data_IF_554215910671
#
_entry.id   IF_554215910671
#
_cell.length_a   1.000
_cell.length_b   1.000
_cell.length_c   1.000
_cell.angle_alpha   90.00
_cell.angle_beta   90.00
_cell.angle_gamma   90.00
#
_symmetry.space_group_name_H-M   'P 1'
#
loop_
_entity.id
_entity.type
_entity.pdbx_description
1 polymer ?
#
# COMPACT_ATOMS: atom_id res chain seq x y z
N UNK A 1 31.83 42.89 -22.30
CA UNK A 1 32.31 41.94 -21.45
C UNK A 1 31.91 41.60 -20.32
N UNK A 2 31.27 42.26 -19.70
CA UNK A 2 30.89 42.13 -18.61
C UNK A 2 29.70 41.39 -18.08
N UNK A 3 28.98 41.91 -18.98
CA UNK A 3 27.44 41.28 -19.36
C UNK A 3 27.42 39.89 -19.86
N UNK A 4 28.35 39.48 -19.85
CA UNK A 4 28.06 37.68 -20.40
C UNK A 4 28.78 36.91 -19.53
N UNK A 5 29.06 37.58 -18.32
CA UNK A 5 29.50 36.36 -17.25
C UNK A 5 28.60 36.38 -16.12
N UNK A 6 28.12 37.29 -16.34
CA UNK A 6 26.43 37.68 -15.56
C UNK A 6 25.71 35.95 -16.20
N UNK A 7 25.51 35.80 -17.38
CA UNK A 7 24.75 34.67 -17.74
C UNK A 7 24.79 33.03 -17.38
N UNK A 8 26.40 33.34 -17.26
CA UNK A 8 26.84 31.64 -16.79
C UNK A 8 26.34 30.89 -15.32
N UNK A 9 25.82 32.21 -14.60
CA UNK A 9 25.56 32.01 -13.24
C UNK A 9 24.06 31.63 -13.30
N UNK A 10 23.34 31.50 -14.07
CA UNK A 10 21.64 31.31 -14.24
C UNK A 10 21.30 30.31 -14.69
N UNK A 11 22.54 29.47 -15.47
CA UNK A 11 22.88 27.68 -15.68
C UNK A 11 23.01 26.99 -15.21
N UNK A 12 23.04 27.41 -13.82
CA UNK A 12 23.20 25.89 -13.22
C UNK A 12 22.16 25.23 -13.63
N UNK A 13 22.20 23.85 -13.96
CA UNK A 13 21.43 22.65 -14.10
C UNK A 13 20.89 22.60 -13.44
N UNK A 14 19.45 22.51 -12.27
CA UNK A 14 19.39 22.10 -11.34
C UNK A 14 19.24 20.45 -11.15
N UNK A 15 20.36 19.67 -12.16
CA UNK A 15 20.20 18.67 -12.36
C UNK A 15 19.79 18.23 -10.50
N UNK A 16 18.51 18.00 -10.45
CA UNK A 16 17.93 17.48 -9.06
C UNK A 16 18.39 16.25 -8.89
N UNK A 17 19.39 16.45 -7.67
CA UNK A 17 20.41 15.81 -6.87
C UNK A 17 19.42 14.26 -6.53
N UNK A 18 19.65 13.33 -7.84
CA UNK A 18 18.71 11.96 -6.99
C UNK A 18 19.26 11.60 -5.65
N UNK A 19 18.40 11.29 -4.82
CA UNK A 19 18.70 10.45 -3.55
C UNK A 19 19.63 9.31 -3.44
N UNK A 20 19.87 9.39 -4.40
CA UNK A 20 21.03 8.20 -4.36
C UNK A 20 22.15 8.79 -4.78
N UNK A 21 22.06 10.28 -4.89
CA UNK A 21 23.92 10.71 -5.50
C UNK A 21 24.25 11.36 -3.74
N UNK A 22 23.22 12.23 -3.16
CA UNK A 22 23.46 12.57 -2.07
C UNK A 22 23.63 11.53 -0.23
N UNK A 23 23.06 10.31 -0.21
CA UNK A 23 23.29 9.49 0.63
C UNK A 23 23.17 8.07 0.28
N UNK A 24 24.10 7.77 -0.81
CA UNK A 24 23.80 6.69 -1.64
C UNK A 24 23.82 5.65 -0.06
N UNK A 25 25.07 5.32 0.40
CA UNK A 25 24.82 3.86 1.36
C UNK A 25 23.09 3.39 1.64
N UNK A 26 22.91 4.88 2.70
CA UNK A 26 22.10 4.53 3.25
C UNK A 26 20.28 4.13 1.92
N UNK A 27 20.93 5.18 0.98
CA UNK A 27 19.58 5.27 0.41
C UNK A 27 19.62 3.40 -0.55
N UNK A 28 20.96 2.69 -0.95
CA UNK A 28 21.09 1.37 -1.31
C UNK A 28 20.81 0.65 -0.35
N UNK A 29 20.65 0.77 0.92
CA UNK A 29 20.45 -0.31 1.83
C UNK A 29 18.89 -0.20 1.74
N UNK A 30 18.19 0.52 1.51
CA UNK A 30 16.67 0.80 1.92
C UNK A 30 16.32 0.46 0.57
N UNK A 31 16.77 0.66 -0.45
CA UNK A 31 16.21 0.17 -1.61
C UNK A 31 16.40 -1.77 -1.63
N UNK A 32 17.17 -2.40 -0.91
CA UNK A 32 17.32 -3.49 -0.47
C UNK A 32 16.29 -4.07 -0.06
N UNK A 33 15.75 -3.33 1.56
CA UNK A 33 14.45 -3.96 1.78
C UNK A 33 13.58 -3.42 1.38
N UNK A 34 13.50 -2.35 0.48
CA UNK A 34 12.58 -2.50 -0.10
C UNK A 34 12.11 -3.74 -1.24
N UNK A 35 13.09 -4.31 -1.82
CA UNK A 35 12.64 -5.02 -3.02
C UNK A 35 12.88 -6.21 -2.25
N UNK A 36 13.00 -6.56 -1.03
CA UNK A 36 12.69 -7.77 0.46
C UNK A 36 11.49 -7.98 0.71
N UNK A 37 10.36 -6.56 0.55
CA UNK A 37 9.27 -6.70 0.55
C UNK A 37 7.76 -6.63 -0.61
N UNK A 38 8.56 -6.70 -1.73
CA UNK A 38 8.15 -6.93 -2.99
C UNK A 38 8.54 -8.84 -3.06
N UNK A 39 9.65 -9.08 -2.28
CA UNK A 39 9.88 -10.65 -2.43
C UNK A 39 8.79 -10.94 -1.29
N UNK A 40 8.44 -10.38 -0.15
CA UNK A 40 7.40 -10.54 1.17
C UNK A 40 5.93 -10.68 0.80
N UNK A 41 6.14 -9.68 -0.07
CA UNK A 41 4.42 -9.99 -0.47
C UNK A 41 3.68 -10.64 -1.55
N UNK A 42 4.93 -11.18 -2.69
CA UNK A 42 4.09 -12.62 -3.36
C UNK A 42 4.24 -13.60 -2.55
N UNK A 43 4.79 -13.77 -1.19
CA UNK A 43 4.30 -14.63 -0.60
C UNK A 43 3.73 -14.42 0.74
N UNK A 44 2.85 -13.80 0.67
CA UNK A 44 1.85 -13.02 1.98
C UNK A 44 0.59 -14.04 1.77
N UNK A 45 0.70 -14.62 3.04
CA UNK A 45 -0.89 -15.22 3.07
C UNK A 45 -1.00 -14.90 4.58
N UNK A 46 -2.29 -13.81 4.62
CA UNK A 46 -2.70 -13.58 5.92
C UNK A 46 -2.99 -14.48 7.25
N UNK A 47 -3.33 -16.00 7.04
CA UNK A 47 -4.11 -17.17 7.78
C UNK A 47 -2.64 -18.00 8.08
N UNK A 48 -1.26 -17.47 7.73
CA UNK A 48 -0.06 -18.04 7.71
C UNK A 48 0.89 -16.85 8.83
N UNK A 49 1.15 -17.45 10.06
CA UNK A 49 1.76 -16.85 10.93
C UNK A 49 2.97 -16.29 10.75
N UNK A 50 3.63 -17.21 9.68
CA UNK A 50 5.26 -17.24 9.55
C UNK A 50 5.24 -16.22 8.16
N UNK A 51 4.69 -16.36 7.37
CA UNK A 51 4.75 -14.94 6.30
C UNK A 51 3.97 -13.97 6.61
N UNK A 52 3.03 -13.51 7.16
CA UNK A 52 2.93 -12.62 8.46
C UNK A 52 3.69 -11.54 9.09
N UNK A 53 4.60 -12.97 10.25
CA UNK A 53 5.87 -12.18 10.89
C UNK A 53 6.94 -11.79 9.86
N UNK A 54 7.33 -12.50 8.91
CA UNK A 54 8.38 -11.86 8.30
C UNK A 54 8.43 -10.90 7.21
N UNK A 55 6.82 -10.72 6.85
CA UNK A 55 6.12 -9.76 5.90
C UNK A 55 6.61 -8.44 7.09
N UNK A 56 5.86 -8.53 8.12
CA UNK A 56 5.70 -7.25 8.95
C UNK A 56 6.65 -6.58 9.59
N UNK A 57 8.24 -7.67 9.72
CA UNK A 57 9.07 -7.43 9.67
C UNK A 57 10.35 -6.98 8.74
N UNK A 58 9.86 -7.00 7.82
CA UNK A 58 10.61 -6.48 6.48
C UNK A 58 9.90 -5.03 6.11
N UNK A 59 8.78 -4.83 6.27
CA UNK A 59 8.09 -3.59 6.37
C UNK A 59 8.19 -2.50 7.70
N UNK A 60 8.41 -2.99 8.52
CA UNK A 60 8.74 -1.98 9.44
C UNK A 60 10.18 -1.96 9.52
N UNK A 61 11.00 -2.36 8.85
CA UNK A 61 12.38 -1.93 8.13
C UNK A 61 12.18 -0.85 7.53
N UNK A 62 11.39 -1.26 6.02
CA UNK A 62 11.13 -0.51 5.27
C UNK A 62 10.73 0.84 5.27
N UNK A 63 9.72 1.01 6.66
CA UNK A 63 8.95 2.04 7.02
C UNK A 63 10.00 3.18 7.83
N UNK A 64 10.85 2.65 8.71
CA UNK A 64 12.42 2.89 9.24
C UNK A 64 13.28 3.83 8.19
N UNK A 65 13.36 3.38 7.10
CA UNK A 65 14.39 3.95 6.26
C UNK A 65 13.89 4.83 4.83
N UNK A 66 12.40 4.62 4.75
CA UNK A 66 11.72 5.88 3.77
C UNK A 66 11.90 6.63 3.80
N UNK A 67 12.08 8.01 4.89
CA UNK A 67 12.86 8.86 4.79
C UNK A 67 14.11 9.03 4.04
N UNK A 68 14.93 8.17 3.56
CA UNK A 68 15.94 8.58 2.60
C UNK A 68 15.58 8.52 1.46
N UNK A 69 14.58 8.62 0.90
CA UNK A 69 13.87 8.96 -0.22
C UNK A 69 13.26 10.12 -0.11
N UNK A 70 13.52 11.38 0.80
CA UNK A 70 12.27 12.53 0.94
C UNK A 70 12.94 13.54 -0.13
N UNK A 71 14.29 13.90 -0.41
CA UNK A 71 14.89 14.29 -1.74
C UNK A 71 14.56 13.90 -3.23
N UNK A 72 13.70 12.49 -3.53
CA UNK A 72 13.23 12.05 -4.52
C UNK A 72 12.31 12.56 -5.07
N UNK A 73 12.47 13.28 -6.54
CA UNK A 73 11.58 13.79 -7.07
C UNK A 73 10.74 13.12 -8.43
N UNK A 74 11.53 12.31 -9.04
CA UNK A 74 11.27 11.23 -9.98
C UNK A 74 9.76 10.14 -9.15
N UNK A 75 8.82 10.63 -9.84
CA UNK A 75 7.19 10.42 -9.90
C UNK A 75 7.21 8.62 -9.79
N UNK A 76 7.71 8.38 -10.47
CA UNK A 76 7.64 6.83 -10.76
C UNK A 76 8.20 6.05 -9.32
N UNK A 77 9.55 6.55 -9.05
CA UNK A 77 10.00 6.00 -7.85
C UNK A 77 9.07 6.39 -6.23
N UNK A 78 8.40 7.86 -6.25
CA UNK A 78 8.18 8.23 -5.01
C UNK A 78 6.84 7.19 -5.16
N UNK A 79 5.91 6.84 -6.44
CA UNK A 79 4.69 6.23 -6.38
C UNK A 79 5.02 4.39 -5.75
N UNK A 80 5.80 4.18 -6.41
CA UNK A 80 6.52 2.55 -6.04
C UNK A 80 6.79 2.82 -4.49
N UNK A 81 7.08 3.46 -3.83
CA UNK A 81 7.80 3.67 -2.91
C UNK A 81 6.04 4.20 -1.47
N UNK A 82 5.39 4.71 -2.29
CA UNK A 82 4.37 4.90 -1.53
C UNK A 82 3.06 3.65 -1.80
N UNK A 83 3.21 2.77 -2.79
CA UNK A 83 2.40 1.85 -2.90
C UNK A 83 2.78 0.78 -1.77
N UNK A 84 4.31 0.54 -1.56
CA UNK A 84 4.56 -0.35 -0.86
C UNK A 84 4.98 -0.26 0.09
N UNK A 85 5.07 1.55 0.77
CA UNK A 85 4.14 1.34 2.23
C UNK A 85 2.59 1.26 2.40
N UNK A 86 2.18 1.92 1.75
CA UNK A 86 0.38 1.04 1.65
C UNK A 86 0.45 -0.26 2.39
N UNK A 87 0.59 -0.88 1.11
CA UNK A 87 0.82 -3.00 1.24
C UNK A 87 1.59 -2.65 2.96
N UNK A 88 2.61 -1.93 3.47
CA UNK A 88 2.79 -2.53 4.93
C UNK A 88 1.73 -1.81 5.57
N UNK A 89 1.42 -0.80 5.27
CA UNK A 89 0.18 -0.69 6.10
C UNK A 89 -0.76 -1.45 6.13
N UNK A 90 -1.34 -2.11 5.37
CA UNK A 90 -2.38 -2.77 5.16
C UNK A 90 -1.95 -4.48 5.69
N UNK A 91 -0.86 -4.76 5.31
CA UNK A 91 -0.62 -6.04 5.59
C UNK A 91 -0.32 -6.03 7.51
N UNK A 92 0.30 -4.80 8.07
CA UNK A 92 -0.02 -4.68 9.87
C UNK A 92 -1.34 -4.61 10.16
N UNK A 93 -2.16 -3.98 9.66
CA UNK A 93 -3.50 -3.97 10.22
C UNK A 93 -4.40 -5.20 9.82
N UNK A 94 -4.35 -5.86 8.73
CA UNK A 94 -4.62 -7.06 8.74
C UNK A 94 -4.09 -8.18 8.99
N UNK A 95 -3.22 -8.88 10.00
CA UNK A 95 -1.99 -9.16 10.89
C UNK A 95 -2.85 -8.87 12.47
N UNK A 96 -2.69 -7.40 12.21
CA UNK A 96 -2.90 -7.15 13.69
C UNK A 96 -4.37 -6.73 14.55
N UNK A 97 -5.04 -6.44 13.20
CA UNK A 97 -6.39 -5.99 14.15
C UNK A 97 -7.30 -6.88 13.25
N UNK A 98 -7.01 -6.59 11.91
CA UNK A 98 -8.57 -7.36 11.51
C UNK A 98 -8.73 -9.33 11.78
N UNK A 99 -7.55 -9.89 11.30
CA UNK A 99 -7.68 -10.94 11.72
C UNK A 99 -8.11 -11.41 13.19
N UNK A 100 -7.29 -11.33 14.34
CA UNK A 100 -8.04 -11.21 15.46
C UNK A 100 -9.22 -10.55 15.89
N UNK A 101 -9.43 -9.80 15.22
CA UNK A 101 -11.22 -9.42 15.27
C UNK A 101 -12.07 -10.39 14.59
N UNK A 102 -11.66 -10.60 13.57
CA UNK A 102 -12.57 -12.01 12.87
C UNK A 102 -12.50 -12.92 13.33
N UNK A 103 -11.16 -13.92 13.98
CA UNK A 103 -11.23 -14.64 14.85
C UNK A 103 -12.45 -14.90 16.05
N UNK A 104 -12.40 -13.15 16.83
CA UNK A 104 -13.27 -12.86 17.50
C UNK A 104 -14.71 -13.37 17.62
N UNK A 105 -15.18 -12.46 15.82
CA UNK A 105 -16.10 -13.01 15.86
C UNK A 105 -16.97 -14.13 15.04
N UNK A 106 -16.17 -14.88 14.57
CA UNK A 106 -16.31 -16.23 13.79
C UNK A 106 -16.50 -17.11 15.50
N UNK A 107 -15.93 -16.92 16.64
CA UNK A 107 -16.18 -17.73 17.93
C UNK A 107 -17.44 -17.07 18.53
N UNK A 108 -18.09 -16.52 17.90
CA UNK A 108 -19.70 -16.03 18.79
C UNK A 108 -20.21 -16.16 17.53
N UNK A 109 -20.43 -17.08 16.49
CA UNK A 109 -21.33 -17.34 15.84
C UNK A 109 -22.83 -17.03 16.00
N UNK A 110 -23.65 -16.03 15.31
CA UNK A 110 -24.83 -16.23 15.58
C UNK A 110 -25.91 -16.09 14.40
N UNK A 111 -27.19 -16.38 14.56
CA UNK A 111 -27.87 -16.37 13.19
C UNK A 111 -27.58 -15.09 12.04
N UNK A 112 -27.34 -14.19 12.29
CA UNK A 112 -26.44 -12.91 11.66
C UNK A 112 -25.60 -13.32 10.87
N UNK A 113 -24.27 -13.60 11.77
CA UNK A 113 -23.17 -13.66 11.13
C UNK A 113 -22.69 -14.73 10.02
N UNK A 114 -24.10 -15.97 10.37
CA UNK A 114 -24.09 -17.41 9.65
C UNK A 114 -25.02 -16.86 8.09
N UNK A 115 -26.29 -16.16 8.04
CA UNK A 115 -27.12 -15.49 7.06
C UNK A 115 -25.89 -14.25 6.25
N UNK A 116 -24.95 -13.89 7.08
CA UNK A 116 -24.29 -13.07 6.49
C UNK A 116 -24.12 -13.44 5.18
N UNK A 117 -24.55 -12.41 3.99
CA UNK A 117 -23.57 -12.59 2.58
C UNK A 117 -23.40 -11.55 1.64
N UNK A 118 -22.60 -10.93 2.08
CA UNK A 118 -22.51 -9.18 1.13
C UNK A 118 -22.34 -9.72 -0.28
N UNK A 119 -22.14 -10.71 -0.75
CA UNK A 119 -21.67 -11.39 -2.23
C UNK A 119 -23.13 -11.93 -2.87
N UNK A 120 -24.14 -10.90 -3.14
CA UNK A 120 -24.97 -12.18 -3.71
C UNK A 120 -25.18 -12.81 -4.94
N UNK A 121 -25.79 -13.93 -5.01
CA UNK A 121 -25.53 -15.50 -6.12
C UNK A 121 -25.99 -14.28 -7.45
N UNK A 122 -25.12 -14.64 -8.39
CA UNK A 122 -24.96 -14.29 -10.14
C UNK A 122 -26.51 -14.87 -10.43
N UNK A 123 -27.38 -14.24 -10.97
CA UNK A 123 -28.43 -14.39 -11.94
C UNK A 123 -28.66 -14.49 -13.24
N UNK A 124 -29.03 -14.84 -14.18
CA UNK A 124 -29.32 -14.36 -15.60
C UNK A 124 -29.58 -13.09 -16.10
N UNK A 125 -30.74 -12.51 -15.50
CA UNK A 125 -31.03 -10.68 -15.78
C UNK A 125 -30.27 -10.37 -15.24
N UNK A 126 -29.79 -9.70 -16.21
CA UNK A 126 -28.49 -8.64 -16.05
C UNK A 126 -28.51 -7.51 -15.65
N UNK A 127 -30.08 -6.80 -16.00
CA UNK A 127 -30.62 -5.70 -15.03
C UNK A 127 -30.74 -5.71 -13.95
N UNK A 128 -31.74 -7.11 -13.46
CA UNK A 128 -31.59 -7.40 -12.17
C UNK A 128 -30.22 -7.42 -11.31
N UNK A 129 -29.65 -8.14 -11.75
CA UNK A 129 -28.25 -8.25 -11.48
C UNK A 129 -27.58 -7.01 -10.64
N UNK A 130 -27.29 -5.76 -11.76
CA UNK A 130 -27.20 -4.94 -11.49
C UNK A 130 -27.74 -4.01 -10.19
N UNK A 131 -29.17 -4.33 -9.94
CA UNK A 131 -29.77 -3.59 -8.81
C UNK A 131 -29.27 -4.29 -7.93
N UNK A 132 -29.25 -5.65 -7.87
CA UNK A 132 -28.87 -6.46 -6.77
C UNK A 132 -27.47 -6.29 -6.13
N UNK A 133 -26.33 -6.24 -7.22
CA UNK A 133 -24.84 -5.59 -6.94
C UNK A 133 -25.32 -4.15 -5.97
N UNK A 134 -25.80 -3.11 -6.66
CA UNK A 134 -26.16 -1.70 -6.32
C UNK A 134 -26.43 -2.00 -4.90
N UNK A 135 -27.39 -2.50 -4.30
CA UNK A 135 -27.68 -2.81 -2.98
C UNK A 135 -26.96 -3.37 -2.10
N UNK A 136 -26.06 -4.83 -2.23
CA UNK A 136 -25.22 -4.89 -1.91
C UNK A 136 -24.14 -4.30 -1.36
N UNK A 137 -23.92 -3.45 -2.64
CA UNK A 137 -22.62 -2.37 -2.72
C UNK A 137 -22.97 -1.59 -1.33
N UNK A 138 -24.69 -0.47 -1.29
CA UNK A 138 -24.66 0.19 -0.26
C UNK A 138 -25.20 -0.45 1.05
N UNK A 139 -25.33 -1.70 1.15
CA UNK A 139 -25.76 -2.52 2.86
C UNK A 139 -24.29 -2.31 2.91
N UNK A 140 -23.09 -2.92 2.55
CA UNK A 140 -21.78 -3.02 2.36
C UNK A 140 -20.73 -1.74 3.27
N UNK A 141 -20.89 -0.93 2.15
CA UNK A 141 -19.94 0.30 1.99
C UNK A 141 -20.55 1.28 2.96
N UNK A 142 -22.34 1.81 3.08
CA UNK A 142 -23.15 2.99 3.07
C UNK A 142 -23.49 3.59 1.73
N UNK A 143 -24.60 4.05 1.99
CA UNK A 143 -24.93 4.66 0.84
C UNK A 143 -24.71 5.86 0.26
N UNK A 144 -23.93 6.10 0.98
CA UNK A 144 -22.97 7.61 1.04
C UNK A 144 -21.71 7.15 0.25
N UNK A 145 -20.95 6.38 0.32
CA UNK A 145 -19.73 5.75 -0.09
C UNK A 145 -19.73 5.21 -1.63
N UNK A 146 -20.74 5.56 -2.50
CA UNK A 146 -20.78 4.48 -3.64
C UNK A 146 -20.95 5.29 -4.60
N UNK A 147 -20.10 6.78 -4.95
CA UNK A 147 -19.91 7.79 -6.05
C UNK A 147 -18.17 7.39 -6.63
#
# INVERSE_FOLDING_TARGET
>A
MLLSILFCLLIGEVVSKSCIDSNRPKVIKCLETFQKVAEAAGDYDLTNATTTKSTNEVCGKLKRCSPAFACETEEKIVYLLNITLLFCDAAGFFTNEFLPCQIKLDSKTTECSRAWNPFPAQIEDEKKMAEIQKEACNNYFGKDNFD
#
